data_IF_097907763848
#
_entry.id   IF_097907763848
#
_cell.length_a   1.000
_cell.length_b   1.000
_cell.length_c   1.000
_cell.angle_alpha   90.00
_cell.angle_beta   90.00
_cell.angle_gamma   90.00
#
_symmetry.space_group_name_H-M   'P 1'
#
loop_
_entity.id
_entity.type
_entity.pdbx_description
1 polymer ?
#
# COMPACT_ATOMS: atom_id res chain seq x y z
N UNK A 1 19.52 28.48 13.21
CA UNK A 1 20.38 27.20 12.81
C UNK A 1 21.17 26.20 13.59
N UNK A 2 20.61 25.41 13.38
CA UNK A 2 21.18 24.21 14.62
C UNK A 2 22.38 23.94 15.17
N UNK A 3 22.99 24.27 15.55
CA UNK A 3 24.41 23.53 15.45
C UNK A 3 24.62 22.41 15.29
N UNK A 4 23.57 21.50 15.93
CA UNK A 4 23.57 19.75 16.52
C UNK A 4 23.40 19.40 14.42
N UNK A 5 22.96 20.17 13.49
CA UNK A 5 22.31 19.34 12.62
C UNK A 5 21.19 18.60 12.53
N UNK A 6 20.84 17.36 12.04
CA UNK A 6 19.84 16.27 11.71
C UNK A 6 20.19 15.63 13.53
N UNK A 7 19.50 15.19 14.55
CA UNK A 7 19.30 14.82 15.35
C UNK A 7 18.14 13.33 15.08
N UNK A 8 18.11 12.22 16.04
CA UNK A 8 17.17 11.10 15.91
C UNK A 8 16.28 12.21 16.50
N UNK A 9 16.13 12.56 17.54
CA UNK A 9 15.07 13.50 17.61
C UNK A 9 13.81 14.18 16.91
N UNK A 10 14.66 14.05 15.37
CA UNK A 10 14.18 14.80 13.98
C UNK A 10 13.63 13.88 13.25
N UNK A 11 13.00 12.59 14.13
CA UNK A 11 13.14 11.68 13.20
C UNK A 11 11.77 11.19 13.76
N UNK A 12 10.88 11.08 12.68
CA UNK A 12 9.18 10.49 13.61
C UNK A 12 8.92 9.36 12.85
N UNK A 13 8.09 8.46 13.76
CA UNK A 13 8.02 7.25 12.88
C UNK A 13 6.60 7.78 12.03
N UNK A 14 6.12 7.45 10.81
CA UNK A 14 5.86 7.26 10.12
C UNK A 14 4.16 6.53 10.66
N UNK A 15 2.91 6.65 10.55
CA UNK A 15 1.79 5.90 10.80
C UNK A 15 1.49 4.97 9.92
N UNK A 16 2.68 4.15 9.50
CA UNK A 16 2.67 3.14 8.17
C UNK A 16 3.77 1.91 9.03
N UNK A 17 2.44 0.94 9.17
CA UNK A 17 3.02 -0.23 9.79
C UNK A 17 4.15 -1.58 9.34
N UNK A 18 3.98 -2.55 9.87
CA UNK A 18 4.86 -3.82 9.34
C UNK A 18 6.41 -3.35 8.66
N UNK A 19 6.96 -4.04 7.75
CA UNK A 19 8.25 -3.76 7.39
C UNK A 19 8.48 -2.29 6.67
N UNK A 20 7.70 -1.42 6.06
CA UNK A 20 7.34 -0.63 5.34
C UNK A 20 8.57 -0.54 4.13
N UNK A 21 7.83 -0.41 2.58
CA UNK A 21 8.41 -0.05 1.30
C UNK A 21 8.31 1.08 0.73
N UNK A 22 7.57 1.56 0.02
CA UNK A 22 7.22 2.86 -0.87
C UNK A 22 6.21 4.07 0.23
N UNK A 23 7.52 4.86 0.34
CA UNK A 23 6.78 6.11 0.94
C UNK A 23 6.14 7.54 0.06
N UNK A 24 5.56 7.93 -0.44
CA UNK A 24 5.49 8.59 -0.99
C UNK A 24 4.64 10.20 -0.77
N UNK A 25 5.11 11.01 -0.06
CA UNK A 25 4.22 12.49 0.31
C UNK A 25 3.88 13.12 -1.11
N UNK A 26 2.35 13.59 -0.76
CA UNK A 26 1.85 14.47 -1.48
C UNK A 26 2.46 15.36 -2.28
N UNK A 27 2.74 15.71 -3.30
CA UNK A 27 3.53 16.58 -3.89
C UNK A 27 2.55 17.96 -3.70
N UNK A 28 1.33 17.74 -3.33
CA UNK A 28 0.09 19.03 -3.14
C UNK A 28 0.03 19.42 -2.24
N UNK A 29 0.39 18.35 -0.61
CA UNK A 29 0.11 18.67 0.39
C UNK A 29 1.45 17.28 1.30
N UNK A 30 2.72 18.19 1.62
CA UNK A 30 3.52 17.57 2.03
C UNK A 30 3.37 16.63 3.40
N UNK A 31 1.94 17.24 3.93
CA UNK A 31 1.75 16.69 4.98
C UNK A 31 0.71 15.45 4.99
N UNK A 32 0.26 14.87 3.79
CA UNK A 32 -0.04 13.67 3.39
C UNK A 32 1.15 12.55 2.86
N UNK A 33 1.00 11.22 3.19
CA UNK A 33 1.98 10.86 2.80
C UNK A 33 1.27 9.27 2.48
N UNK A 34 1.61 8.78 1.34
CA UNK A 34 1.08 7.49 1.18
C UNK A 34 2.35 6.30 1.20
N UNK A 35 2.01 5.59 2.06
CA UNK A 35 3.00 4.50 2.34
C UNK A 35 2.49 3.42 2.49
N UNK A 36 3.37 1.87 2.10
CA UNK A 36 2.41 0.78 2.31
C UNK A 36 3.91 -0.46 2.98
N UNK A 37 3.06 -1.35 3.23
CA UNK A 37 3.87 -2.65 3.61
C UNK A 37 3.72 -3.73 3.18
N UNK A 38 3.71 -4.97 3.70
CA UNK A 38 3.41 -6.70 3.42
C UNK A 38 1.89 -6.50 2.66
N UNK A 39 1.90 -7.40 1.44
CA UNK A 39 1.00 -7.35 0.52
C UNK A 39 -0.30 -6.15 0.31
N UNK A 40 0.54 -4.54 0.10
CA UNK A 40 0.08 -3.90 -0.44
C UNK A 40 -0.59 -3.08 0.48
N UNK A 41 0.10 -3.54 2.30
CA UNK A 41 -0.73 -2.28 3.45
C UNK A 41 -0.45 -1.23 2.97
N UNK A 42 -1.23 -0.52 2.12
CA UNK A 42 -1.21 0.56 2.00
C UNK A 42 -2.35 1.36 2.83
N UNK A 43 -1.55 2.46 3.11
CA UNK A 43 -2.08 3.55 4.58
C UNK A 43 -1.57 5.08 3.82
N UNK A 44 -2.54 5.90 4.20
CA UNK A 44 -2.71 7.39 4.04
C UNK A 44 -2.59 8.08 4.85
N UNK A 45 -1.45 8.78 5.30
CA UNK A 45 -0.82 9.10 6.76
C UNK A 45 -1.60 10.46 6.44
N UNK A 46 -1.81 11.63 7.38
CA UNK A 46 -1.70 12.64 7.81
C UNK A 46 -1.39 12.95 8.85
N UNK A 47 0.32 13.65 8.67
CA UNK A 47 1.05 14.04 9.48
C UNK A 47 0.36 14.83 10.39
N UNK A 48 -0.20 16.16 10.26
CA UNK A 48 -1.05 16.97 11.06
C UNK A 48 -1.53 16.10 12.33
N UNK A 49 -2.09 15.24 12.54
CA UNK A 49 -2.87 14.75 13.14
C UNK A 49 -2.20 13.48 13.57
N UNK A 50 -1.07 13.03 12.79
CA UNK A 50 -0.26 11.46 13.47
C UNK A 50 -1.19 10.38 13.32
N UNK A 51 -1.75 10.22 11.99
CA UNK A 51 -3.22 9.10 12.24
C UNK A 51 -2.58 9.02 10.36
N UNK A 52 -2.68 7.53 10.39
CA UNK A 52 -3.08 6.24 9.34
C UNK A 52 -4.49 5.91 8.81
N UNK A 53 -4.67 5.86 7.60
CA UNK A 53 -5.47 5.25 7.36
C UNK A 53 -5.39 4.19 6.69
N UNK A 54 -5.75 3.36 6.49
CA UNK A 54 -5.96 2.06 5.67
C UNK A 54 -7.17 1.98 4.86
N UNK A 55 -6.62 2.41 3.40
CA UNK A 55 -6.91 2.41 1.73
C UNK A 55 -6.88 1.76 0.92
N UNK A 56 -5.86 0.58 1.40
CA UNK A 56 -5.64 -0.02 0.12
C UNK A 56 -7.28 -1.25 -0.94
N UNK A 57 -6.67 -0.81 -2.04
CA UNK A 57 -7.89 -1.80 -2.82
C UNK A 57 -8.64 -3.14 -2.58
N UNK A 58 -9.89 -2.84 -1.69
CA UNK A 58 -10.44 -4.39 -1.49
C UNK A 58 -11.73 -4.90 -3.01
N UNK A 59 -11.65 -5.90 -2.90
CA UNK A 59 -12.70 -6.78 -3.15
C UNK A 59 -14.25 -6.53 -3.30
N UNK A 60 -15.30 -6.35 -3.49
CA UNK A 60 -16.75 -6.56 -3.18
C UNK A 60 -16.77 -7.92 -2.28
N UNK A 61 -17.66 -8.20 -1.67
CA UNK A 61 -17.93 -10.02 -0.72
C UNK A 61 -17.62 -10.78 -2.03
N UNK A 62 -18.79 -10.30 -2.96
CA UNK A 62 -18.79 -11.66 -3.88
C UNK A 62 -17.77 -11.75 -5.10
N UNK A 63 -16.87 -10.86 -4.75
CA UNK A 63 -15.56 -11.07 -6.10
C UNK A 63 -13.86 -11.78 -5.29
N UNK A 64 -13.61 -12.03 -6.53
CA UNK A 64 -12.61 -12.66 -5.71
C UNK A 64 -11.29 -11.63 -5.59
N UNK A 65 -10.75 -12.18 -4.23
CA UNK A 65 -9.98 -10.87 -3.56
C UNK A 65 -8.67 -10.52 -4.24
N UNK A 66 -8.07 -9.41 -4.14
CA UNK A 66 -7.32 -8.45 -5.06
C UNK A 66 -6.12 -9.55 -4.52
N UNK A 67 -5.13 -9.58 -5.54
CA UNK A 67 -3.24 -10.30 -5.64
C UNK A 67 -2.55 -9.20 -5.31
N UNK A 68 -1.87 -8.53 -4.11
CA UNK A 68 -0.85 -8.12 -4.24
C UNK A 68 0.75 -8.50 -4.03
N UNK A 69 1.65 -8.10 -4.45
CA UNK A 69 3.01 -8.57 -4.20
C UNK A 69 3.69 -8.68 -3.35
N UNK A 70 4.22 -8.83 -2.58
CA UNK A 70 4.98 -8.72 -1.07
C UNK A 70 5.25 -7.20 -1.13
N UNK A 71 5.68 -6.49 -1.58
CA UNK A 71 5.98 -5.30 -2.24
C UNK A 71 5.03 -4.69 -3.53
N UNK A 72 4.25 -3.58 -3.47
CA UNK A 72 3.43 -3.48 -4.18
C UNK A 72 3.61 -2.16 -5.03
N UNK A 73 3.94 -1.14 -5.96
CA UNK A 73 4.12 0.02 -6.15
C UNK A 73 2.89 0.97 -5.81
N UNK A 74 3.35 2.24 -5.13
CA UNK A 74 2.59 3.61 -4.97
C UNK A 74 3.33 4.61 -5.88
N UNK A 75 2.02 4.70 -6.81
CA UNK A 75 2.91 6.31 -8.13
C UNK A 75 1.53 7.15 -7.90
N UNK A 76 2.20 8.61 -7.46
CA UNK A 76 1.05 9.80 -7.37
C UNK A 76 1.19 10.59 -9.06
N UNK A 77 0.45 10.60 -9.46
CA UNK A 77 0.55 11.53 -10.81
C UNK A 77 1.27 12.92 -10.94
N UNK A 78 1.97 12.86 -11.78
CA UNK A 78 2.70 14.58 -11.88
C UNK A 78 2.18 15.56 -12.27
N UNK A 79 0.56 15.00 -13.23
CA UNK A 79 0.46 16.03 -13.86
C UNK A 79 -1.04 16.09 -12.60
N UNK A 80 -1.62 15.85 -11.87
CA UNK A 80 -2.45 15.32 -11.29
C UNK A 80 -2.47 14.70 -9.73
N UNK A 81 -2.11 15.67 -8.52
CA UNK A 81 -1.52 14.59 -7.55
C UNK A 81 -2.73 14.34 -6.66
N UNK A 82 -3.78 14.51 -6.70
CA UNK A 82 -5.12 13.74 -6.79
C UNK A 82 -5.19 12.17 -7.07
N UNK A 83 -4.76 12.16 -7.65
CA UNK A 83 -4.51 11.06 -8.64
C UNK A 83 -3.28 10.20 -8.27
N UNK A 84 -3.54 9.19 -7.72
CA UNK A 84 -2.92 8.19 -6.94
C UNK A 84 -3.33 6.30 -7.49
N UNK A 85 -1.95 5.67 -7.95
CA UNK A 85 -1.82 4.39 -8.88
C UNK A 85 -1.85 3.73 -7.74
N UNK A 86 -2.01 2.33 -7.37
CA UNK A 86 -1.14 1.21 -6.88
C UNK A 86 -1.44 0.11 -7.91
N UNK A 87 -0.51 -0.90 -7.87
CA UNK A 87 -0.38 -1.87 -8.31
C UNK A 87 -0.95 -3.84 -7.83
N UNK A 88 -2.00 -4.36 -7.99
CA UNK A 88 -1.78 -5.85 -7.78
C UNK A 88 -1.87 -6.80 -9.13
N UNK A 89 -2.47 -7.55 -8.57
CA UNK A 89 -2.96 -8.26 -10.24
C UNK A 89 -3.56 -7.28 -11.31
N UNK A 90 -3.97 -6.23 -10.32
CA UNK A 90 -4.57 -4.89 -11.75
C UNK A 90 -4.15 -3.46 -11.03
N UNK A 91 -4.40 -2.97 -12.32
CA UNK A 91 -3.99 -1.55 -12.02
C UNK A 91 -5.17 -0.78 -11.16
N UNK A 92 -4.93 -0.52 -10.01
CA UNK A 92 -5.75 0.50 -9.14
C UNK A 92 -5.38 1.56 -9.59
N UNK A 93 -6.66 2.99 -10.05
CA UNK A 93 -6.46 4.23 -9.09
C UNK A 93 -7.46 4.40 -8.57
N UNK A 94 -6.89 5.69 -7.76
CA UNK A 94 -8.08 6.52 -6.63
C UNK A 94 -7.73 8.17 -7.43
N UNK A 95 -9.06 8.69 -7.34
CA UNK A 95 -8.70 10.03 -7.45
C UNK A 95 -9.05 11.54 -6.08
N UNK A 96 -9.70 10.65 -5.10
CA UNK A 96 -10.12 10.75 -3.47
C UNK A 96 -9.00 10.30 -2.46
N UNK A 97 -7.72 10.01 -2.78
CA UNK A 97 -6.51 9.53 -1.05
C UNK A 97 -7.15 8.37 -1.00
N UNK A 98 -8.02 7.80 -1.86
CA UNK A 98 -7.80 6.26 -1.39
C UNK A 98 -8.84 6.03 -0.65
N UNK A 99 -10.16 6.52 -0.93
CA UNK A 99 -11.25 6.32 -0.69
C UNK A 99 -12.16 5.58 -1.35
N UNK A 100 -12.45 5.39 -2.41
CA UNK A 100 -12.54 4.08 -3.99
C UNK A 100 -11.17 4.26 -4.92
N UNK A 101 -11.51 2.64 -5.25
CA UNK A 101 -10.44 3.10 -6.15
C UNK A 101 -11.29 2.36 -7.22
N UNK A 102 -10.74 2.22 -8.69
CA UNK A 102 -11.13 1.73 -9.91
C UNK A 102 -10.03 1.22 -10.60
N UNK A 103 -10.85 0.13 -10.96
CA UNK A 103 -9.56 -0.75 -11.89
C UNK A 103 -9.53 -0.65 -13.06
N UNK A 104 -8.21 0.35 -13.92
CA UNK A 104 -7.90 0.66 -15.17
C UNK A 104 -7.08 -0.19 -15.69
N UNK A 105 -6.96 -1.89 -16.03
CA UNK A 105 -6.65 -2.81 -16.54
C UNK A 105 -7.10 -3.99 -16.60
N UNK A 106 -7.22 -4.83 -17.39
CA UNK A 106 -7.37 -6.42 -17.31
C UNK A 106 -6.29 -6.78 -16.45
N UNK A 107 -6.65 -7.79 -15.59
CA UNK A 107 -5.83 -9.32 -14.87
C UNK A 107 -4.91 -8.95 -15.62
N UNK A 108 -3.58 -8.86 -14.60
CA UNK A 108 -2.03 -8.46 -14.98
C UNK A 108 -1.25 -9.39 -14.85
N UNK A 109 -1.58 -10.73 -13.98
CA UNK A 109 -1.15 -11.80 -13.76
C UNK A 109 -1.22 -12.93 -14.30
N UNK A 110 -0.23 -14.51 -14.43
CA UNK A 110 -0.67 -15.65 -15.09
C UNK A 110 -2.26 -16.11 -14.29
N UNK A 111 -2.28 -15.68 -13.13
CA UNK A 111 -3.43 -16.43 -12.99
C UNK A 111 -3.77 -18.06 -12.32
N UNK A 112 -2.26 -18.23 -12.33
CA UNK A 112 -2.19 -19.84 -12.15
C UNK A 112 -2.32 -20.13 -10.49
N UNK A 113 -3.40 -20.99 -10.62
CA UNK A 113 -3.88 -21.52 -9.28
C UNK A 113 -2.80 -22.33 -8.22
N UNK A 114 -1.90 -22.98 -8.94
CA UNK A 114 -0.78 -23.47 -8.20
C UNK A 114 0.35 -22.81 -7.54
N UNK A 115 0.57 -21.46 -8.64
CA UNK A 115 1.48 -20.37 -7.80
C UNK A 115 0.53 -19.52 -7.16
N UNK A 116 -0.10 -19.20 -6.65
CA UNK A 116 -1.48 -18.76 -5.99
C UNK A 116 -1.07 -18.83 -4.61
N UNK A 117 -0.85 -20.21 -4.13
CA UNK A 117 -0.31 -20.78 -2.78
C UNK A 117 0.50 -20.19 -1.92
N UNK A 118 0.21 -20.52 -0.59
CA UNK A 118 1.25 -19.55 -0.12
C UNK A 118 2.95 -20.23 0.02
N UNK A 119 3.87 -19.11 -0.24
CA UNK A 119 5.07 -19.72 -0.67
C UNK A 119 5.71 -20.20 0.86
N UNK A 120 5.24 -19.63 1.89
CA UNK A 120 5.87 -19.26 3.04
C UNK A 120 5.00 -20.76 4.13
N UNK A 121 4.09 -21.24 3.39
CA UNK A 121 3.64 -22.22 4.72
C UNK A 121 4.30 -23.72 4.71
N UNK A 122 4.57 -24.09 6.10
CA UNK A 122 5.20 -25.35 6.33
C UNK A 122 3.50 -26.24 6.12
N UNK A 123 4.11 -27.50 4.76
CA UNK A 123 3.23 -28.75 4.78
C UNK A 123 2.63 -29.26 5.80
N UNK A 124 1.20 -28.72 6.20
CA UNK A 124 0.88 -29.73 7.38
C UNK A 124 0.82 -30.92 7.27
N UNK A 125 1.92 -32.05 7.10
CA UNK A 125 1.43 -33.39 7.12
C UNK A 125 0.92 -33.59 8.69
N UNK A 126 -0.67 -34.27 8.34
CA UNK A 126 -1.63 -34.30 9.33
C UNK A 126 -0.85 -34.17 11.10
N UNK A 127 -1.84 -33.19 11.44
CA UNK A 127 -2.71 -33.75 12.92
C UNK A 127 -4.29 -33.18 12.45
N UNK A 128 -4.53 -34.41 12.82
CA UNK A 128 -6.41 -34.36 12.83
C UNK A 128 -6.69 -34.11 14.68
N UNK A 129 -7.16 -32.98 15.30
CA UNK A 129 -8.24 -33.05 16.34
C UNK A 129 -9.23 -33.35 16.17
#
# INVERSE_FOLDING_TARGET
YDSAGIVNDDWYVLAVMGDGFFVKPDPSDHNIIYGNYQMNGLTRVDQRIGRGRGIRPEASLHEPVYRFNWNSPIHISPHDPKTVYTGGNYLFRTRNGGQNWEIISPDLSTNDPEKQKDSGSILPNKISI
#
